data_IF_828672974205
#
_entry.id   IF_828672974205
#
_cell.length_a   1.000
_cell.length_b   1.000
_cell.length_c   1.000
_cell.angle_alpha   90.00
_cell.angle_beta   90.00
_cell.angle_gamma   90.00
#
_symmetry.space_group_name_H-M   'P 1'
#
loop_
_entity.id
_entity.type
_entity.pdbx_description
1 polymer ?
#
# COMPACT_ATOMS: atom_id res chain seq x y z
N UNK A 1 8.83 -30.58 -16.99
CA UNK A 1 7.55 -30.25 -16.48
C UNK A 1 7.46 -29.00 -15.64
N UNK A 2 7.04 -27.88 -16.29
CA UNK A 2 6.86 -26.49 -15.60
C UNK A 2 5.51 -26.93 -14.90
N UNK A 3 5.99 -27.00 -13.22
CA UNK A 3 4.43 -26.95 -12.40
C UNK A 3 3.72 -26.06 -13.25
N UNK A 4 2.43 -25.72 -13.55
CA UNK A 4 1.40 -24.84 -13.63
C UNK A 4 1.09 -24.11 -12.64
N UNK A 5 1.84 -22.96 -12.49
CA UNK A 5 1.97 -22.40 -10.73
C UNK A 5 0.91 -21.34 -10.50
N UNK A 6 -0.08 -22.23 -9.93
CA UNK A 6 -1.59 -21.84 -9.89
C UNK A 6 -1.32 -20.29 -9.09
N UNK A 7 -2.30 -19.38 -9.58
CA UNK A 7 -2.26 -17.60 -9.13
C UNK A 7 -2.36 -18.06 -7.60
N UNK A 8 -2.06 -17.14 -7.06
CA UNK A 8 -1.94 -16.49 -5.31
C UNK A 8 -1.92 -15.43 -5.29
N UNK A 9 -2.82 -14.54 -4.64
CA UNK A 9 -3.10 -13.13 -4.63
C UNK A 9 -2.62 -12.28 -3.42
N UNK A 10 -1.69 -12.28 -3.21
CA UNK A 10 -1.75 -11.52 -1.77
C UNK A 10 -1.83 -9.83 -1.94
N UNK A 11 -2.78 -9.31 -0.46
CA UNK A 11 -3.35 -8.24 -0.83
C UNK A 11 -2.52 -7.12 0.37
N UNK A 12 -2.02 -6.40 -0.05
CA UNK A 12 -1.94 -5.59 1.59
C UNK A 12 -2.65 -4.58 1.69
N UNK A 13 -3.62 -4.28 2.29
CA UNK A 13 -4.48 -3.16 2.85
C UNK A 13 -3.36 -2.47 3.80
N UNK A 14 -4.14 -1.08 2.86
CA UNK A 14 -4.11 0.32 3.62
C UNK A 14 -5.14 0.37 4.65
N UNK A 15 -5.21 2.21 5.02
CA UNK A 15 -6.33 2.34 5.97
C UNK A 15 -7.42 2.07 4.80
N UNK A 16 -8.15 1.61 5.34
CA UNK A 16 -9.51 1.43 4.71
C UNK A 16 -10.31 0.55 4.00
N UNK A 17 -9.10 -0.45 3.95
CA UNK A 17 -9.08 -1.84 2.06
C UNK A 17 -8.82 -2.49 3.35
N UNK A 18 -8.64 -2.89 4.25
CA UNK A 18 -8.07 -4.38 5.52
C UNK A 18 -9.27 -4.90 5.89
N UNK A 19 -10.17 -4.73 5.14
CA UNK A 19 -11.72 -5.56 5.63
C UNK A 19 -11.20 -7.04 5.35
N UNK A 20 -11.56 -8.33 6.10
CA UNK A 20 -10.94 -9.24 6.05
C UNK A 20 -12.81 -9.80 5.41
N UNK A 21 -13.39 -9.44 5.64
CA UNK A 21 -14.52 -10.29 5.03
C UNK A 21 -15.12 -9.84 3.70
N UNK A 22 -14.02 -9.58 3.17
CA UNK A 22 -14.00 -9.74 1.41
C UNK A 22 -13.57 -11.15 1.13
N UNK A 23 -13.10 -12.08 2.33
CA UNK A 23 -12.76 -13.48 1.78
C UNK A 23 -13.56 -14.29 2.55
N UNK A 24 -13.67 -15.49 1.39
CA UNK A 24 -14.68 -16.51 1.73
C UNK A 24 -13.55 -17.99 2.63
N UNK A 25 -14.04 -18.29 3.50
CA UNK A 25 -13.39 -19.21 3.88
C UNK A 25 -11.98 -18.87 4.90
N UNK A 26 -12.06 -17.68 5.35
CA UNK A 26 -10.95 -17.15 5.90
C UNK A 26 -10.41 -18.28 7.26
N UNK A 27 -8.81 -18.08 6.80
CA UNK A 27 -8.12 -18.60 7.88
C UNK A 27 -6.92 -17.95 8.69
N UNK A 28 -6.75 -17.40 9.78
CA UNK A 28 -5.31 -16.86 10.40
C UNK A 28 -4.04 -17.68 10.30
N UNK A 29 -3.14 -17.17 9.63
CA UNK A 29 -1.94 -17.78 9.80
C UNK A 29 -0.91 -16.35 10.56
N UNK A 30 -0.30 -17.15 11.19
CA UNK A 30 0.85 -16.50 11.71
C UNK A 30 1.80 -17.32 11.62
N UNK A 31 2.99 -16.45 11.11
CA UNK A 31 4.60 -16.69 10.73
C UNK A 31 5.45 -16.02 11.34
N UNK A 32 6.91 -16.58 11.01
CA UNK A 32 7.71 -15.52 11.59
C UNK A 32 8.51 -15.65 10.28
N UNK A 33 9.60 -14.66 9.89
CA UNK A 33 10.09 -14.55 8.67
C UNK A 33 11.92 -14.43 9.33
N UNK A 34 12.80 -14.70 8.28
CA UNK A 34 13.92 -14.25 8.58
C UNK A 34 14.51 -12.57 8.74
N UNK A 35 13.05 -11.93 8.46
CA UNK A 35 13.20 -10.18 8.92
C UNK A 35 12.85 -10.02 9.73
N UNK A 36 11.86 -10.60 10.69
CA UNK A 36 10.94 -10.39 11.91
C UNK A 36 10.03 -10.95 11.31
N UNK A 37 8.72 -10.25 11.98
CA UNK A 37 7.33 -10.45 12.57
C UNK A 37 6.69 -9.60 11.08
N UNK A 38 5.69 -9.81 10.26
CA UNK A 38 5.09 -9.28 9.78
C UNK A 38 4.27 -8.31 10.51
N UNK A 39 3.43 -7.41 9.38
CA UNK A 39 2.74 -6.33 10.18
C UNK A 39 1.39 -6.99 11.10
N UNK A 40 0.66 -8.04 10.99
CA UNK A 40 -0.11 -8.74 11.48
C UNK A 40 0.12 -10.22 10.94
N UNK A 41 -1.02 -11.14 11.66
CA UNK A 41 -1.28 -12.36 11.30
C UNK A 41 -1.93 -12.40 9.23
N UNK A 42 -1.20 -13.39 8.24
CA UNK A 42 -1.48 -13.71 7.43
C UNK A 42 -3.34 -14.04 7.01
N UNK A 43 -3.93 -13.66 6.29
CA UNK A 43 -5.38 -13.94 6.58
C UNK A 43 -5.75 -14.45 5.10
N UNK A 44 -5.78 -16.12 4.93
CA UNK A 44 -5.84 -16.76 3.69
C UNK A 44 -7.06 -17.21 3.62
N UNK A 45 -7.76 -16.64 2.26
CA UNK A 45 -8.68 -16.95 1.57
C UNK A 45 -8.95 -17.50 0.26
N UNK A 46 -10.68 -16.68 0.14
CA UNK A 46 -10.44 -17.15 -1.37
C UNK A 46 -11.04 -15.72 -1.89
N UNK A 47 -10.92 -15.29 -3.01
CA UNK A 47 -12.05 -14.84 -3.21
C UNK A 47 -13.39 -15.54 -5.44
N UNK A 48 -14.09 -15.19 -5.00
CA UNK A 48 -14.64 -16.66 -5.69
C UNK A 48 -13.68 -17.96 -6.12
N UNK A 49 -12.83 -18.21 -6.93
CA UNK A 49 -11.85 -19.54 -7.08
C UNK A 49 -10.35 -19.49 -7.23
N UNK A 50 -10.28 -18.16 -6.77
CA UNK A 50 -8.69 -17.54 -6.95
C UNK A 50 -8.26 -17.31 -4.76
N UNK A 51 -7.46 -18.18 -4.92
CA UNK A 51 -6.65 -17.95 -3.65
C UNK A 51 -5.82 -16.49 -3.26
N UNK A 52 -6.18 -15.85 -2.34
CA UNK A 52 -5.52 -15.08 -2.24
C UNK A 52 -5.60 -14.94 -0.46
N UNK A 53 -4.30 -13.92 -0.15
CA UNK A 53 -4.03 -13.75 1.27
C UNK A 53 -4.19 -12.08 1.31
N UNK A 54 -5.06 -11.74 2.49
CA UNK A 54 -5.14 -10.25 3.57
C UNK A 54 -3.75 -10.05 4.21
N UNK A 55 -2.92 -8.96 4.14
CA UNK A 55 -2.49 -8.73 5.06
C UNK A 55 -2.50 -7.28 5.72
N UNK A 56 -2.64 -6.56 6.65
CA UNK A 56 -3.36 -5.59 6.87
C UNK A 56 -1.74 -4.61 7.38
N UNK A 57 -1.30 -3.53 6.29
CA UNK A 57 -0.25 -2.67 6.44
C UNK A 57 0.34 -2.20 7.84
N UNK A 58 -0.86 -1.51 8.48
CA UNK A 58 -0.34 -1.16 9.83
C UNK A 58 -1.04 -2.39 10.59
N UNK A 59 -1.09 -3.15 10.36
CA UNK A 59 -1.75 -4.14 11.72
C UNK A 59 -3.04 -3.84 11.77
N UNK A 60 -4.26 -4.67 12.50
CA UNK A 60 -5.40 -4.77 12.14
C UNK A 60 -6.03 -3.86 12.84
N UNK A 61 -5.13 -3.51 14.37
CA UNK A 61 -5.76 -2.27 15.21
C UNK A 61 -4.95 -0.93 14.70
N UNK A 62 -4.50 -0.80 13.30
CA UNK A 62 -3.75 0.52 13.27
C UNK A 62 -2.87 1.20 13.92
N UNK A 63 -2.03 0.22 14.30
CA UNK A 63 -0.88 0.87 15.89
C UNK A 63 0.49 1.03 14.95
N UNK A 64 0.50 0.76 13.83
CA UNK A 64 1.96 0.35 13.27
C UNK A 64 2.06 2.03 12.28
N UNK A 65 3.33 2.54 12.76
CA UNK A 65 3.67 3.85 11.98
C UNK A 65 3.76 3.89 10.58
N UNK A 66 3.47 4.28 9.57
CA UNK A 66 4.22 4.25 8.11
C UNK A 66 6.18 3.72 8.36
N UNK A 67 6.32 4.63 8.86
CA UNK A 67 7.59 4.46 9.17
C UNK A 67 8.59 3.21 9.77
N UNK A 68 7.52 2.62 10.39
CA UNK A 68 7.57 1.14 11.52
C UNK A 68 7.21 0.17 10.56
N UNK A 69 6.25 0.16 9.44
CA UNK A 69 6.04 -1.15 8.74
C UNK A 69 7.44 -1.89 8.36
N UNK A 70 7.45 -3.18 8.50
CA UNK A 70 8.21 -4.03 8.83
C UNK A 70 8.28 -4.83 7.06
N UNK A 71 8.20 -3.81 6.37
CA UNK A 71 8.23 -4.22 4.74
C UNK A 71 8.97 -5.79 3.91
N UNK A 72 10.01 -5.80 4.78
CA UNK A 72 11.03 -7.16 4.37
C UNK A 72 9.94 -8.16 4.52
N UNK A 73 9.70 -8.35 6.23
CA UNK A 73 8.72 -8.81 6.48
C UNK A 73 7.49 -9.58 6.09
N UNK A 74 6.85 -8.47 5.43
CA UNK A 74 5.03 -8.64 4.81
C UNK A 74 5.46 -8.70 3.72
N UNK A 75 6.50 -8.77 2.89
CA UNK A 75 6.67 -8.83 1.61
C UNK A 75 6.99 -10.49 1.98
N UNK A 76 7.94 -10.85 2.28
CA UNK A 76 8.78 -12.03 2.70
C UNK A 76 7.20 -13.48 3.16
N UNK A 77 6.88 -12.98 4.00
CA UNK A 77 5.57 -14.20 4.13
C UNK A 77 4.98 -14.26 3.09
N UNK A 78 4.11 -13.07 2.30
CA UNK A 78 3.80 -13.32 1.03
C UNK A 78 4.39 -14.32 0.28
N UNK A 79 5.35 -13.92 0.06
CA UNK A 79 6.22 -14.99 -0.85
C UNK A 79 6.56 -16.21 -0.22
N UNK A 80 6.33 -16.55 0.93
CA UNK A 80 6.60 -17.74 1.69
C UNK A 80 5.10 -18.20 1.54
N UNK A 81 4.54 -17.69 1.34
CA UNK A 81 2.42 -18.27 1.72
C UNK A 81 2.53 -18.48 0.12
N UNK A 82 3.57 -18.40 -0.68
CA UNK A 82 3.23 -19.16 -2.71
C UNK A 82 2.20 -17.86 -2.93
N UNK A 83 2.34 -16.79 -2.56
CA UNK A 83 1.79 -15.88 -3.21
C UNK A 83 2.32 -15.04 -4.98
N UNK A 84 1.74 -15.28 -5.92
CA UNK A 84 2.31 -14.76 -7.38
C UNK A 84 2.62 -13.54 -7.62
N UNK A 85 1.58 -12.87 -7.26
CA UNK A 85 1.02 -11.31 -7.39
C UNK A 85 0.72 -10.82 -6.50
N UNK A 86 0.97 -8.93 -5.73
CA UNK A 86 1.07 -8.63 -4.73
C UNK A 86 -0.18 -7.67 -5.06
N UNK A 87 -1.30 -6.89 -5.00
CA UNK A 87 -2.28 -5.78 -4.89
C UNK A 87 -1.44 -5.31 -3.48
N UNK A 88 -1.75 -3.54 -3.33
CA UNK A 88 -1.39 -3.18 -2.50
C UNK A 88 -2.34 -2.08 -2.64
N UNK A 89 -3.14 -1.42 -1.71
CA UNK A 89 -3.66 -0.35 -1.69
C UNK A 89 -2.92 0.81 -0.68
N UNK A 90 -3.15 1.78 -0.51
CA UNK A 90 -2.92 3.24 0.14
C UNK A 90 -3.41 4.53 -0.24
N UNK A 91 -3.85 4.90 0.98
CA UNK A 91 -4.58 6.11 0.78
C UNK A 91 -3.56 7.46 0.19
N UNK A 92 -4.22 8.70 -0.16
CA UNK A 92 -2.91 9.27 -0.59
C UNK A 92 -4.07 10.59 -0.98
N UNK A 93 -3.03 12.05 -0.57
CA UNK A 93 -3.93 13.24 -1.08
C UNK A 93 -3.14 13.31 -3.20
N UNK A 94 -4.21 13.96 -3.36
CA UNK A 94 -3.86 14.38 -4.69
C UNK A 94 -2.63 16.13 -4.32
N UNK A 95 -1.90 16.03 -5.45
CA UNK A 95 -1.28 17.07 -5.87
C UNK A 95 -1.86 17.97 -7.06
N UNK A 96 -2.74 17.29 -8.00
CA UNK A 96 -3.31 17.93 -9.27
C UNK A 96 -5.03 17.70 -9.10
N UNK A 97 -5.55 19.03 -9.12
CA UNK A 97 -7.13 19.48 -9.30
C UNK A 97 -8.06 18.21 -10.40
N UNK A 98 -7.52 17.62 -11.35
CA UNK A 98 -8.28 16.93 -12.15
C UNK A 98 -8.33 15.46 -11.22
N UNK A 99 -8.15 15.04 -10.12
CA UNK A 99 -7.54 14.33 -9.08
C UNK A 99 -8.51 14.30 -8.21
N UNK A 100 -9.91 13.72 -7.86
CA UNK A 100 -10.50 14.19 -7.02
C UNK A 100 -10.58 13.72 -5.60
N UNK A 101 -11.01 13.64 -4.65
CA UNK A 101 -10.86 12.43 -3.08
C UNK A 101 -12.08 11.52 -3.80
N UNK A 102 -11.71 10.56 -3.19
CA UNK A 102 -12.36 9.49 -3.71
C UNK A 102 -12.00 8.06 -5.25
N UNK A 103 -11.33 9.03 -6.19
CA UNK A 103 -10.52 8.90 -7.22
C UNK A 103 -9.60 7.19 -6.94
N UNK A 104 -9.63 6.24 -7.72
CA UNK A 104 -8.65 5.14 -7.70
C UNK A 104 -7.87 5.81 -9.00
N UNK A 105 -6.34 5.70 -8.80
CA UNK A 105 -5.41 5.96 -9.49
C UNK A 105 -3.99 4.55 -9.85
N UNK A 106 -4.53 4.13 -10.40
CA UNK A 106 -3.33 2.87 -11.00
C UNK A 106 -1.57 3.23 -11.55
N UNK A 107 -1.09 3.72 -10.19
CA UNK A 107 0.20 4.24 -10.33
C UNK A 107 1.09 3.19 -11.17
N UNK A 108 2.37 3.87 -11.78
CA UNK A 108 3.19 3.07 -12.35
C UNK A 108 4.55 3.71 -12.34
N UNK A 109 4.34 4.60 -11.56
CA UNK A 109 5.80 5.70 -10.92
C UNK A 109 5.94 5.79 -10.04
N UNK A 110 6.77 6.15 -9.55
CA UNK A 110 7.16 6.91 -7.78
C UNK A 110 8.33 7.66 -8.38
N UNK A 111 8.64 8.59 -7.34
CA UNK A 111 9.65 9.26 -6.28
C UNK A 111 9.51 8.89 -4.94
N UNK A 112 10.69 8.56 -4.23
CA UNK A 112 11.32 8.33 -2.99
C UNK A 112 12.00 9.09 -2.80
N UNK A 113 11.03 9.44 -1.41
CA UNK A 113 11.77 10.66 -0.67
C UNK A 113 11.43 10.11 1.00
N UNK A 114 12.06 8.81 1.11
CA UNK A 114 12.42 7.90 2.38
C UNK A 114 13.44 7.44 2.68
N UNK A 115 13.78 7.48 4.34
CA UNK A 115 15.10 7.99 4.42
C UNK A 115 15.40 6.99 5.73
N UNK A 116 14.64 6.34 6.11
CA UNK A 116 14.88 5.23 7.31
C UNK A 116 14.36 3.56 7.07
N UNK A 117 14.11 3.46 5.94
CA UNK A 117 13.30 2.57 6.38
C UNK A 117 14.81 1.11 5.13
N UNK A 118 14.61 0.06 5.28
CA UNK A 118 15.27 -1.14 4.62
C UNK A 118 14.47 -1.54 3.55
N UNK A 119 15.52 -1.07 1.97
CA UNK A 119 14.69 -0.85 0.78
C UNK A 119 14.82 -2.51 0.07
N UNK A 120 16.17 -3.42 0.61
CA UNK A 120 16.20 -4.47 0.09
C UNK A 120 16.54 -5.34 0.70
N UNK A 121 15.74 -6.53 0.36
CA UNK A 121 16.86 -8.39 0.72
C UNK A 121 18.38 -8.70 1.01
N UNK A 122 18.44 -7.81 0.01
CA UNK A 122 20.28 -8.08 -0.22
C UNK A 122 21.05 -7.20 0.66
N UNK A 123 21.00 -7.41 1.80
CA UNK A 123 21.73 -5.99 3.05
C UNK A 123 23.58 -6.65 3.42
N UNK A 124 23.47 -7.89 2.45
CA UNK A 124 24.97 -8.54 2.56
C UNK A 124 25.74 -8.89 3.92
N UNK A 125 24.25 -9.21 4.84
CA UNK A 125 24.71 -9.81 6.30
C UNK A 125 24.92 -11.33 6.06
N UNK A 126 25.28 -11.91 7.02
CA UNK A 126 25.17 -13.33 6.85
C UNK A 126 24.19 -14.04 7.02
N UNK A 127 23.78 -14.66 5.83
CA UNK A 127 22.27 -15.54 5.86
C UNK A 127 21.42 -14.54 4.78
N UNK A 128 21.76 -13.16 4.36
CA UNK A 128 20.83 -12.67 3.58
C UNK A 128 21.12 -13.48 2.37
N UNK A 129 19.82 -13.14 1.63
CA UNK A 129 19.91 -13.69 0.09
C UNK A 129 20.74 -13.21 -0.58
N UNK A 130 21.54 -13.67 -2.14
CA UNK A 130 22.25 -12.57 -2.45
C UNK A 130 21.49 -12.27 -4.52
N UNK A 131 21.63 -10.77 -3.92
CA UNK A 131 20.99 -10.36 -5.54
C UNK A 131 20.96 -8.54 -5.51
N UNK A 132 19.84 -8.14 -6.29
CA UNK A 132 20.16 -6.69 -6.36
C UNK A 132 18.39 -7.03 -6.15
N UNK A 133 17.93 -5.86 -5.38
CA UNK A 133 16.09 -5.57 -5.64
C UNK A 133 16.14 -4.81 -6.84
N UNK A 134 15.04 -4.86 -7.76
CA UNK A 134 14.67 -3.89 -8.76
C UNK A 134 13.28 -3.51 -8.58
N UNK A 135 13.19 -1.93 -8.47
CA UNK A 135 11.51 -1.70 -8.26
C UNK A 135 11.08 -1.90 -9.85
N UNK A 136 9.90 -3.04 -9.80
CA UNK A 136 8.97 -2.48 -11.14
C UNK A 136 7.74 -3.11 -10.38
N UNK A 137 7.19 -2.15 -10.35
CA UNK A 137 5.60 -2.61 -9.81
C UNK A 137 4.29 -1.27 -10.08
N UNK A 138 3.19 -1.82 -10.59
CA UNK A 138 2.07 -1.06 -10.75
C UNK A 138 1.44 -0.87 -9.31
N UNK A 139 1.29 0.06 -8.76
CA UNK A 139 0.00 0.15 -7.37
C UNK A 139 -1.32 0.98 -7.69
N UNK A 140 -2.35 0.09 -6.47
CA UNK A 140 -3.63 0.66 -6.59
C UNK A 140 -3.70 1.80 -5.40
N UNK A 141 -4.00 3.41 -5.23
CA UNK A 141 -4.08 3.60 -5.27
C UNK A 141 -5.37 4.54 -4.94
N UNK A 142 -6.09 4.92 -3.03
CA UNK A 142 -7.30 5.11 -3.16
C UNK A 142 -7.58 6.99 -2.71
N UNK A 143 -7.99 7.96 -2.70
CA UNK A 143 -8.00 9.29 -2.33
C UNK A 143 -8.80 8.82 -1.26
N UNK A 144 -8.21 9.62 0.30
CA UNK A 144 -9.00 8.86 1.86
C UNK A 144 -9.40 10.57 1.96
N UNK A 145 -10.76 10.62 2.46
CA UNK A 145 -11.19 11.69 2.90
C UNK A 145 -11.80 11.83 4.65
N UNK A 146 -10.52 11.90 5.32
CA UNK A 146 -10.64 12.73 6.54
C UNK A 146 -10.36 13.74 6.38
N UNK A 147 -11.84 14.72 6.82
CA UNK A 147 -11.70 16.07 6.63
C UNK A 147 -13.12 16.43 6.48
N UNK A 148 -14.04 16.43 5.63
CA UNK A 148 -15.12 16.78 5.31
C UNK A 148 -16.48 16.36 5.42
N UNK A 149 -17.25 16.80 6.36
CA UNK A 149 -18.83 15.96 6.74
C UNK A 149 -19.91 16.33 5.35
N UNK A 150 -20.68 15.11 5.26
CA UNK A 150 -21.60 15.07 4.47
C UNK A 150 -21.64 14.39 2.97
N UNK A 151 -23.10 13.62 3.72
CA UNK A 151 -24.01 13.14 2.51
C UNK A 151 -22.87 12.12 0.96
N UNK A 152 -23.67 10.94 1.29
CA UNK A 152 -23.32 9.95 0.33
C UNK A 152 -23.70 10.21 -1.26
N UNK A 153 -22.90 9.70 -2.38
CA UNK A 153 -23.12 9.57 -3.67
C UNK A 153 -21.93 8.72 -4.08
N UNK A 154 -22.23 7.35 -4.53
CA UNK A 154 -21.50 6.36 -5.12
C UNK A 154 -21.41 7.04 -6.60
N UNK A 155 -19.49 7.14 -7.08
CA UNK A 155 -19.56 7.39 -8.23
C UNK A 155 -19.42 6.53 -8.91
N UNK A 156 -19.61 5.79 -10.29
CA UNK A 156 -18.84 4.98 -11.09
C UNK A 156 -17.85 5.61 -11.96
N UNK A 157 -16.54 5.62 -11.60
CA UNK A 157 -15.38 6.31 -12.05
C UNK A 157 -14.98 5.07 -12.31
N UNK A 158 -14.53 5.86 -13.94
CA UNK A 158 -13.42 5.89 -14.98
C UNK A 158 -12.09 5.81 -14.24
N UNK A 159 -11.28 4.73 -14.71
CA UNK A 159 -10.00 4.46 -14.44
C UNK A 159 -8.82 5.35 -14.88
N UNK A 160 -8.29 6.29 -14.22
CA UNK A 160 -7.57 7.61 -14.95
C UNK A 160 -5.90 6.43 -15.24
N UNK A 161 -5.22 7.11 -16.53
CA UNK A 161 -4.30 6.07 -16.93
C UNK A 161 -2.76 6.97 -16.23
N UNK A 162 -1.65 5.83 -16.57
CA UNK A 162 -0.06 6.23 -15.48
C UNK A 162 -0.32 7.18 -14.85
N UNK A 163 0.11 7.53 -13.80
CA UNK A 163 1.08 8.72 -13.09
C UNK A 163 1.62 8.69 -12.14
N UNK A 164 2.71 9.65 -12.12
CA UNK A 164 4.14 9.66 -11.04
C UNK A 164 3.36 10.23 -9.57
N UNK A 165 3.60 9.10 -8.17
CA UNK A 165 3.12 9.57 -7.28
C UNK A 165 4.85 9.54 -6.12
N UNK A 166 4.60 10.68 -5.57
CA UNK A 166 5.08 10.94 -4.36
C UNK A 166 5.18 10.03 -3.23
N UNK A 167 6.58 9.44 -2.74
CA UNK A 167 6.03 8.83 -0.76
C UNK A 167 6.88 9.74 -0.42
N UNK A 168 5.34 10.29 0.78
CA UNK A 168 6.35 11.02 2.01
C UNK A 168 6.12 10.23 3.27
N UNK A 169 7.15 11.33 4.62
CA UNK A 169 6.93 11.13 5.15
C UNK A 169 5.57 10.96 6.33
N UNK A 170 4.09 10.42 6.43
CA UNK A 170 3.31 10.31 7.43
C UNK A 170 3.67 10.68 8.80
N UNK A 171 2.57 11.51 9.87
CA UNK A 171 2.07 12.88 8.77
C UNK A 171 3.03 14.31 9.34
N UNK A 172 3.18 15.06 8.23
CA UNK A 172 2.14 16.32 8.29
C UNK A 172 1.10 16.05 7.25
N UNK A 173 -0.04 16.39 7.47
CA UNK A 173 -0.78 17.42 6.21
C UNK A 173 0.04 18.35 6.01
N UNK A 174 0.06 18.13 4.46
CA UNK A 174 1.06 19.06 3.23
C UNK A 174 0.41 20.51 3.62
N UNK A 175 0.99 21.36 4.75
CA UNK A 175 0.36 22.83 5.28
C UNK A 175 0.91 23.62 3.18
N UNK A 176 -0.30 23.33 2.36
CA UNK A 176 0.00 24.40 1.73
C UNK A 176 0.26 25.94 2.62
N UNK A 177 1.46 26.44 1.64
CA UNK A 177 1.63 27.77 2.46
C UNK A 177 1.11 28.29 1.41
N UNK A 178 -0.37 28.64 1.73
CA UNK A 178 -1.13 29.88 1.38
C UNK A 178 0.29 31.23 1.82
N UNK A 179 0.66 32.00 0.64
CA UNK A 179 1.15 33.01 1.17
C UNK A 179 -0.55 34.07 1.55
N UNK A 180 -0.12 35.11 2.76
CA UNK A 180 -1.09 35.86 2.74
C UNK A 180 -1.33 36.74 1.78
N UNK A 181 -2.70 36.65 0.79
CA UNK A 181 -3.04 38.05 0.06
C UNK A 181 -2.44 39.24 0.42
N UNK A 182 -1.20 39.59 -0.12
CA UNK A 182 -0.82 41.04 0.21
C UNK A 182 -1.74 42.38 -0.33
N UNK A 183 -3.06 43.00 -0.23
CA UNK A 183 -3.73 43.86 -1.64
C UNK A 183 -2.62 44.73 -2.04
N UNK A 184 -2.35 45.39 -3.01
CA UNK A 184 -1.43 46.51 -3.69
C UNK A 184 -2.08 47.43 -3.28
N UNK A 185 -0.72 48.02 -2.73
CA UNK A 185 -0.50 49.56 -2.17
C UNK A 185 -1.03 50.08 -3.65
N UNK A 186 -1.95 50.68 -3.62
CA UNK A 186 -2.18 51.85 -4.50
C UNK A 186 -1.15 53.29 -4.58
N UNK A 187 -0.54 53.91 -5.38
CA UNK A 187 -0.16 54.72 -5.71
C UNK A 187 -1.12 56.02 -5.78
#
# INVERSE_FOLDING_TARGET
>A
MAADKQVKIGVIGGSGLDDPDILEGRTEKYMDTPFGKPSDALIVGKIKNIECVLLARHGRHHTIMPTSVNYQANIWALKEEGCTHLLVTTACGSLREEIQPGDIVIIDQFIDRTTKRVQTFYDGRPNSPRGVSRSHGRALLRQDQRGAAGGGEEPGGEVPHPRHHGYHRGPPLLLQGREPDVPPVGR
#
